data_IF_291264099626
#
_entry.id   IF_291264099626
#
_cell.length_a   1.000
_cell.length_b   1.000
_cell.length_c   1.000
_cell.angle_alpha   90.00
_cell.angle_beta   90.00
_cell.angle_gamma   90.00
#
_symmetry.space_group_name_H-M   'P 1'
#
loop_
_entity.id
_entity.type
_entity.pdbx_description
1 polymer ?
#
# COMPACT_ATOMS: atom_id res chain seq x y z
N UNK A 1 12.86 15.90 15.53
CA UNK A 1 13.02 14.69 14.58
C UNK A 1 13.09 14.87 13.50
N UNK A 2 13.87 14.35 12.05
CA UNK A 2 13.49 14.99 10.81
C UNK A 2 11.63 14.46 10.52
N UNK A 3 11.54 15.12 9.56
CA UNK A 3 9.79 15.32 8.94
C UNK A 3 9.26 13.62 9.28
N UNK A 4 8.78 13.68 9.21
CA UNK A 4 7.75 12.25 9.45
C UNK A 4 7.65 11.96 7.32
N UNK A 5 7.90 11.29 6.16
CA UNK A 5 7.79 10.68 5.02
C UNK A 5 6.40 11.08 4.60
N UNK A 6 5.55 10.69 5.23
CA UNK A 6 3.89 10.59 4.90
C UNK A 6 3.47 12.26 5.19
N UNK A 7 3.98 13.17 5.65
CA UNK A 7 3.54 14.43 5.95
C UNK A 7 4.57 15.35 5.10
N UNK A 8 5.28 15.21 3.86
CA UNK A 8 6.14 15.68 3.01
C UNK A 8 5.54 15.59 1.75
N UNK A 9 5.24 16.37 0.67
CA UNK A 9 5.05 15.49 -0.63
C UNK A 9 5.78 15.14 -1.32
N UNK A 10 7.22 16.33 -1.43
CA UNK A 10 8.26 15.35 -1.89
C UNK A 10 9.25 14.32 -0.79
N UNK A 11 10.18 13.24 -1.96
CA UNK A 11 10.60 12.39 -0.68
C UNK A 11 11.63 13.20 -0.01
N UNK A 12 12.03 12.47 0.98
CA UNK A 12 12.99 13.48 1.75
C UNK A 12 14.21 13.61 1.15
N UNK A 13 15.10 12.77 0.32
CA UNK A 13 15.88 13.44 -0.12
C UNK A 13 15.95 14.42 -1.16
N UNK A 14 14.94 14.78 -1.46
CA UNK A 14 14.79 15.44 -3.10
C UNK A 14 15.10 16.45 -2.62
N UNK A 15 15.96 17.26 -3.65
CA UNK A 15 16.83 18.62 -3.59
C UNK A 15 16.86 19.21 -4.74
N UNK A 16 16.96 20.29 -5.05
CA UNK A 16 16.81 21.11 -6.14
C UNK A 16 18.78 21.90 -6.22
N UNK A 17 19.25 21.34 -7.61
CA UNK A 17 20.57 21.57 -7.32
C UNK A 17 20.81 22.88 -7.72
N UNK A 18 22.59 23.36 -8.17
CA UNK A 18 22.81 24.73 -8.84
C UNK A 18 22.24 25.03 -10.08
N UNK A 19 21.64 23.81 -10.91
CA UNK A 19 21.55 23.70 -12.10
C UNK A 19 19.83 24.03 -12.75
N UNK A 20 18.89 23.46 -11.26
CA UNK A 20 17.64 23.96 -10.74
C UNK A 20 17.19 22.75 -11.25
N UNK A 21 18.10 21.84 -11.41
CA UNK A 21 17.42 20.19 -11.24
C UNK A 21 16.46 19.82 -10.12
N UNK A 22 15.80 18.98 -10.29
CA UNK A 22 15.45 18.39 -9.18
C UNK A 22 16.57 16.78 -9.03
N UNK A 23 16.64 16.59 -7.75
CA UNK A 23 17.57 15.67 -7.31
C UNK A 23 16.71 14.63 -6.20
N UNK A 24 17.22 12.83 -6.71
CA UNK A 24 16.06 12.26 -5.36
C UNK A 24 17.17 11.15 -5.22
N UNK A 25 17.62 11.12 -4.19
CA UNK A 25 18.62 9.74 -3.85
C UNK A 25 20.10 10.56 -4.13
N UNK A 26 20.69 11.86 -4.20
CA UNK A 26 21.15 12.23 -4.72
C UNK A 26 21.69 12.03 -6.39
N UNK A 27 20.53 11.57 -7.23
CA UNK A 27 20.71 11.43 -8.58
C UNK A 27 19.80 12.16 -8.96
N UNK A 28 20.42 13.36 -10.39
CA UNK A 28 19.56 14.03 -11.24
C UNK A 28 18.54 13.79 -11.55
N UNK A 29 17.73 13.70 -11.76
CA UNK A 29 16.47 12.97 -12.49
C UNK A 29 16.28 13.50 -13.97
N UNK A 30 16.96 14.44 -14.49
CA UNK A 30 17.56 14.76 -15.71
C UNK A 30 18.52 13.71 -16.19
N UNK A 31 19.89 13.19 -15.60
CA UNK A 31 20.26 12.00 -16.14
C UNK A 31 19.42 10.65 -15.76
N UNK A 32 18.73 10.32 -14.90
CA UNK A 32 18.00 9.32 -14.72
C UNK A 32 16.67 9.47 -15.86
N UNK A 33 16.44 10.20 -16.96
CA UNK A 33 15.54 10.07 -17.86
C UNK A 33 16.39 9.69 -19.13
N UNK A 34 17.16 10.31 -19.20
CA UNK A 34 18.47 9.96 -20.21
C UNK A 34 18.74 8.73 -19.89
N UNK A 35 19.28 7.75 -18.85
CA UNK A 35 19.33 6.89 -19.00
C UNK A 35 18.56 5.34 -18.64
N UNK A 36 17.30 5.81 -18.47
CA UNK A 36 16.46 4.53 -18.52
C UNK A 36 15.29 5.02 -18.93
N UNK A 37 15.14 6.31 -19.63
CA UNK A 37 13.92 6.99 -20.44
C UNK A 37 12.64 7.09 -19.47
N UNK A 38 11.51 7.44 -20.03
CA UNK A 38 10.53 8.13 -19.53
C UNK A 38 9.24 7.49 -20.28
N UNK A 39 7.78 7.32 -19.53
CA UNK A 39 7.54 7.63 -18.39
C UNK A 39 9.04 6.49 -17.44
N UNK A 40 9.03 7.11 -15.96
CA UNK A 40 10.21 6.86 -15.24
C UNK A 40 9.91 6.67 -13.72
N UNK A 41 8.89 5.62 -13.11
CA UNK A 41 8.87 5.62 -11.87
C UNK A 41 10.58 5.47 -10.85
N UNK A 42 10.71 6.68 -10.01
CA UNK A 42 11.70 7.03 -8.93
C UNK A 42 11.59 6.25 -7.60
N UNK A 43 12.22 5.72 -6.87
CA UNK A 43 11.47 5.24 -5.57
C UNK A 43 13.08 5.63 -4.51
N UNK A 44 12.76 6.50 -3.35
CA UNK A 44 14.02 7.16 -2.99
C UNK A 44 14.11 5.85 -1.95
N UNK A 45 15.40 5.20 -1.41
CA UNK A 45 15.19 4.19 -0.43
C UNK A 45 15.65 4.98 0.84
N UNK A 46 15.82 6.15 0.91
CA UNK A 46 16.25 6.71 2.21
C UNK A 46 14.75 6.91 3.11
N UNK A 47 13.98 7.23 1.97
CA UNK A 47 12.29 7.67 2.65
C UNK A 47 11.71 6.49 2.83
N UNK A 48 11.82 5.42 2.35
CA UNK A 48 11.33 4.14 2.93
C UNK A 48 11.45 3.97 3.90
N UNK A 49 13.51 3.45 4.32
CA UNK A 49 14.07 3.14 5.49
C UNK A 49 13.27 4.36 6.53
N UNK A 50 13.41 5.62 6.86
CA UNK A 50 12.88 6.18 7.28
C UNK A 50 11.42 6.31 8.19
N UNK A 51 10.31 5.90 6.78
CA UNK A 51 9.21 5.39 6.97
C UNK A 51 9.34 3.81 8.48
N UNK A 52 9.78 2.93 7.95
CA UNK A 52 10.41 1.78 8.41
C UNK A 52 10.70 1.90 10.27
N UNK A 53 11.82 3.05 10.08
CA UNK A 53 12.00 3.75 11.46
C UNK A 53 11.96 4.51 12.29
N UNK A 54 10.63 5.34 12.22
CA UNK A 54 9.33 5.92 12.33
C UNK A 54 7.94 5.07 13.10
N UNK A 55 7.88 4.22 12.33
CA UNK A 55 7.03 2.90 12.96
C UNK A 55 7.72 2.10 13.85
N UNK A 56 8.73 1.91 13.71
CA UNK A 56 9.62 0.58 14.42
C UNK A 56 9.59 1.61 15.89
N UNK A 57 10.23 2.93 15.93
CA UNK A 57 10.13 3.83 17.24
C UNK A 57 8.94 4.10 17.90
N UNK A 58 7.92 4.29 16.88
CA UNK A 58 6.41 4.32 17.20
C UNK A 58 5.96 3.53 18.78
N UNK A 59 5.80 2.65 17.63
CA UNK A 59 5.94 1.05 18.55
C UNK A 59 6.11 0.62 19.61
N UNK A 60 7.52 1.33 19.82
CA UNK A 60 8.47 0.51 21.14
C UNK A 60 7.86 0.85 22.32
N UNK A 61 7.02 1.50 22.64
CA UNK A 61 6.49 1.78 23.81
C UNK A 61 5.76 0.47 23.93
N UNK A 62 4.80 -0.11 23.43
CA UNK A 62 4.51 -1.83 23.48
C UNK A 62 5.13 -2.69 23.59
N UNK A 63 5.59 -3.56 24.49
CA UNK A 63 6.59 -4.79 24.90
C UNK A 63 7.03 -5.76 23.26
N UNK A 64 5.61 -5.93 22.51
CA UNK A 64 6.22 -6.93 21.17
C UNK A 64 5.09 -6.40 20.45
N UNK A 65 5.78 -5.87 19.38
CA UNK A 65 4.71 -4.73 18.48
C UNK A 65 5.45 -4.85 16.89
N UNK A 66 4.72 -4.86 15.74
CA UNK A 66 5.15 -4.99 14.60
C UNK A 66 4.89 -4.56 13.82
N UNK A 67 5.21 -3.77 12.69
CA UNK A 67 4.51 -3.61 11.45
C UNK A 67 4.78 -4.74 10.40
N UNK A 68 3.77 -4.80 9.20
CA UNK A 68 3.54 -5.27 8.25
C UNK A 68 3.24 -4.85 6.75
N UNK A 69 4.27 -4.56 6.48
CA UNK A 69 4.14 -3.57 4.84
C UNK A 69 2.71 -4.36 4.18
N UNK A 70 2.17 -3.42 4.10
CA UNK A 70 1.04 -4.08 2.82
C UNK A 70 1.36 -4.18 1.44
N UNK A 71 1.55 -5.28 0.71
CA UNK A 71 1.84 -5.49 -0.46
C UNK A 71 1.50 -4.93 -1.67
N UNK A 72 -0.01 -4.95 -1.36
CA UNK A 72 -1.12 -4.00 -2.44
C UNK A 72 -0.56 -2.87 -3.17
N UNK A 73 0.45 -2.05 -2.39
CA UNK A 73 0.67 -1.11 -2.43
C UNK A 73 1.90 -0.43 -3.32
N UNK A 74 2.52 -1.94 -3.20
CA UNK A 74 3.61 -1.76 -4.55
C UNK A 74 4.63 -2.65 -3.89
N UNK A 75 4.94 -3.64 -4.87
CA UNK A 75 5.50 -5.26 -4.43
C UNK A 75 6.46 -5.49 -5.51
N UNK A 76 7.62 -5.81 -5.41
CA UNK A 76 9.09 -6.26 -6.05
C UNK A 76 9.75 -6.97 -4.87
N UNK A 77 10.71 -7.64 -5.92
CA UNK A 77 11.45 -8.28 -5.01
C UNK A 77 12.43 -7.76 -4.13
N UNK A 78 12.56 -6.60 -4.75
CA UNK A 78 13.70 -5.61 -4.14
C UNK A 78 13.28 -4.55 -2.54
N UNK A 79 11.78 -4.73 -2.85
CA UNK A 79 10.84 -4.38 -2.13
C UNK A 79 11.00 -5.41 -0.69
N UNK A 80 10.56 -6.31 -1.17
CA UNK A 80 10.68 -7.67 0.11
C UNK A 80 12.02 -7.68 0.72
N UNK A 81 13.37 -7.35 0.17
CA UNK A 81 14.05 -7.35 0.93
C UNK A 81 14.66 -6.02 1.47
N UNK A 82 14.00 -4.64 1.41
CA UNK A 82 13.50 -3.00 2.04
C UNK A 82 12.80 -3.44 2.92
N UNK A 83 11.41 -4.31 3.20
CA UNK A 83 10.62 -4.98 4.25
C UNK A 83 11.35 -5.67 4.93
N UNK A 84 12.21 -6.56 4.87
CA UNK A 84 13.23 -7.41 5.31
C UNK A 84 13.88 -6.48 6.23
N UNK A 85 14.92 -5.39 5.74
CA UNK A 85 15.70 -4.60 6.32
C UNK A 85 15.05 -3.28 7.81
N UNK A 86 13.56 -3.23 7.35
CA UNK A 86 13.01 -2.44 8.43
C UNK A 86 12.31 -3.72 9.78
N UNK A 87 13.10 -4.96 9.30
CA UNK A 87 12.36 -5.41 10.64
C UNK A 87 10.66 -5.76 10.31
N UNK A 88 9.90 -5.71 9.61
CA UNK A 88 8.36 -5.93 9.14
C UNK A 88 8.26 -7.18 8.81
N UNK A 89 7.17 -7.18 9.11
CA UNK A 89 6.44 -8.27 8.01
C UNK A 89 5.67 -7.89 6.94
N UNK A 90 5.09 -9.24 6.16
CA UNK A 90 4.39 -8.79 4.76
C UNK A 90 2.83 -9.13 5.07
N UNK A 91 2.25 -8.34 4.43
CA UNK A 91 0.65 -8.82 3.86
C UNK A 91 1.00 -8.98 2.62
N UNK A 92 0.02 -10.06 1.88
CA UNK A 92 0.29 -10.51 0.50
C UNK A 92 -1.46 -10.69 0.10
N UNK A 93 -1.85 -10.46 -0.77
CA UNK A 93 -3.44 -10.75 -1.17
C UNK A 93 -3.41 -12.04 -2.10
N UNK A 94 -2.53 -11.95 -2.93
CA UNK A 94 -2.68 -13.26 -4.26
C UNK A 94 -1.68 -14.33 -4.07
N UNK A 95 -1.57 -15.01 -4.78
CA UNK A 95 -0.86 -16.22 -4.89
C UNK A 95 0.68 -15.35 -5.70
N UNK A 96 0.37 -14.41 -6.76
CA UNK A 96 1.68 -14.04 -7.00
C UNK A 96 2.26 -12.98 -6.20
N UNK A 97 1.54 -12.25 -5.32
CA UNK A 97 2.01 -11.84 -4.19
C UNK A 97 3.12 -12.63 -3.27
N UNK A 98 2.86 -14.18 -2.78
CA UNK A 98 3.11 -15.02 -2.10
C UNK A 98 4.20 -15.67 -3.00
N UNK A 99 4.22 -15.66 -4.25
CA UNK A 99 5.37 -15.92 -5.10
C UNK A 99 6.32 -15.63 -5.33
N UNK A 100 6.34 -13.83 -5.43
CA UNK A 100 7.55 -12.71 -5.05
C UNK A 100 8.29 -13.36 -4.21
N UNK A 101 7.12 -13.18 -2.67
CA UNK A 101 7.65 -12.95 -1.33
C UNK A 101 8.83 -14.64 -1.46
N UNK A 102 8.22 -15.25 -1.72
CA UNK A 102 8.99 -16.30 -1.99
C UNK A 102 10.59 -16.44 -2.76
N UNK A 103 10.29 -16.08 -3.72
CA UNK A 103 11.34 -15.99 -4.89
C UNK A 103 12.58 -14.35 -4.14
N UNK A 104 12.08 -13.68 -3.17
CA UNK A 104 12.76 -12.74 -2.83
C UNK A 104 13.44 -13.24 -1.74
N UNK A 105 13.30 -14.64 -1.15
CA UNK A 105 13.29 -15.47 -0.06
C UNK A 105 12.77 -14.84 1.87
N UNK A 106 11.66 -13.94 1.23
CA UNK A 106 11.30 -13.42 2.34
C UNK A 106 10.56 -14.63 3.43
N UNK A 107 10.94 -14.56 5.02
CA UNK A 107 10.52 -15.52 5.96
C UNK A 107 9.24 -15.44 5.49
N UNK A 108 8.94 -17.25 5.72
CA UNK A 108 7.70 -17.76 5.39
C UNK A 108 6.49 -17.38 6.66
N UNK A 109 7.19 -17.22 7.54
CA UNK A 109 6.86 -16.83 9.45
C UNK A 109 6.29 -15.75 9.79
N UNK A 110 6.63 -14.75 8.84
CA UNK A 110 6.46 -13.25 8.64
C UNK A 110 5.09 -12.65 7.69
N UNK A 111 4.82 -13.92 6.57
CA UNK A 111 3.78 -13.73 5.60
C UNK A 111 2.28 -13.34 6.43
N UNK A 112 1.44 -12.83 6.14
CA UNK A 112 0.01 -12.81 5.83
C UNK A 112 -0.78 -12.35 4.81
N UNK A 113 -1.77 -13.69 5.14
CA UNK A 113 -2.23 -13.84 3.51
C UNK A 113 -4.09 -13.11 4.31
N UNK A 114 -4.19 -12.37 2.77
CA UNK A 114 -5.37 -11.40 3.20
C UNK A 114 -6.18 -11.69 1.99
N UNK A 115 -7.46 -11.46 1.91
CA UNK A 115 -8.08 -11.46 0.65
C UNK A 115 -9.57 -11.88 0.82
N UNK A 116 -10.98 -11.36 0.17
CA UNK A 116 -12.18 -11.58 0.43
C UNK A 116 -12.67 -12.68 -0.39
N UNK A 117 -11.86 -13.52 -1.14
CA UNK A 117 -12.15 -14.38 -1.68
C UNK A 117 -11.13 -15.16 -2.24
N UNK A 118 -10.04 -15.96 -1.27
CA UNK A 118 -8.85 -16.47 -1.68
C UNK A 118 -9.46 -17.91 -2.12
N UNK A 119 -8.39 -18.35 -2.87
CA UNK A 119 -8.49 -19.65 -3.75
C UNK A 119 -8.71 -20.91 -2.73
N UNK A 120 -8.95 -22.03 -3.49
CA UNK A 120 -8.63 -23.06 -2.60
C UNK A 120 -6.51 -23.48 -2.75
N UNK A 121 -6.37 -23.16 -3.93
CA UNK A 121 -5.14 -23.07 -4.56
C UNK A 121 -4.14 -22.37 -3.12
N UNK A 122 -4.66 -21.14 -3.38
CA UNK A 122 -4.00 -19.85 -2.30
C UNK A 122 -4.13 -20.35 -1.03
N UNK A 123 -4.87 -21.15 0.25
CA UNK A 123 -5.20 -21.25 1.12
C UNK A 123 -3.81 -22.51 1.04
N UNK A 124 -4.13 -23.30 0.10
CA UNK A 124 -3.39 -24.59 0.67
C UNK A 124 -2.20 -24.90 0.28
N UNK A 125 -1.75 -23.66 -0.65
CA UNK A 125 -0.57 -23.63 -0.64
C UNK A 125 0.32 -22.68 0.50
N UNK A 126 -0.76 -21.97 0.84
CA UNK A 126 0.09 -21.08 2.54
C UNK A 126 -0.25 -21.97 3.16
N UNK A 127 -1.02 -23.02 3.93
CA UNK A 127 -0.56 -23.96 5.15
C UNK A 127 0.12 -25.33 4.48
N UNK A 128 0.33 -25.65 3.59
CA UNK A 128 1.50 -26.73 2.92
C UNK A 128 2.91 -26.07 2.82
N UNK A 129 2.97 -25.02 3.19
CA UNK A 129 4.19 -23.98 3.09
C UNK A 129 4.65 -23.79 4.44
N UNK A 130 3.77 -24.46 5.38
CA UNK A 130 3.85 -23.54 6.92
C UNK A 130 5.04 -22.71 7.56
N UNK A 131 3.91 -21.95 7.51
CA UNK A 131 4.81 -20.47 7.92
C UNK A 131 3.25 -19.02 7.59
N UNK A 132 3.27 -19.12 6.62
CA UNK A 132 2.10 -18.10 6.48
C UNK A 132 0.87 -17.66 7.45
N UNK A 133 0.65 -16.73 7.84
CA UNK A 133 -0.62 -16.80 8.38
C UNK A 133 -1.80 -16.29 7.87
N UNK A 134 -2.97 -17.20 7.79
CA UNK A 134 -4.28 -16.61 6.82
C UNK A 134 -5.17 -15.82 7.60
N UNK A 135 -5.78 -14.61 7.39
CA UNK A 135 -6.73 -13.43 7.60
C UNK A 135 -8.14 -14.12 7.32
N UNK A 136 -8.43 -15.00 7.64
CA UNK A 136 -10.04 -15.72 7.42
C UNK A 136 -10.74 -14.04 7.10
N UNK A 137 -11.15 -14.04 6.20
CA UNK A 137 -12.74 -12.94 5.75
C UNK A 137 -14.08 -13.43 5.87
N UNK A 138 -14.21 -14.72 6.20
CA UNK A 138 -15.26 -15.33 6.00
C UNK A 138 -15.66 -17.02 6.73
N UNK A 139 -16.72 -17.56 7.13
CA UNK A 139 -17.09 -18.43 8.09
C UNK A 139 -16.71 -19.76 7.13
N UNK A 140 -17.17 -19.82 5.79
CA UNK A 140 -16.75 -20.29 4.69
C UNK A 140 -15.63 -20.66 4.43
N UNK A 141 -14.66 -19.74 4.60
CA UNK A 141 -12.99 -19.71 4.23
C UNK A 141 -12.76 -20.34 5.62
N UNK A 142 -12.97 -19.99 6.86
CA UNK A 142 -12.84 -20.57 7.65
C UNK A 142 -12.64 -22.47 7.59
N UNK A 143 -13.81 -22.44 7.60
CA UNK A 143 -13.93 -24.24 7.18
C UNK A 143 -13.23 -24.68 5.96
N UNK A 144 -12.92 -24.24 4.79
CA UNK A 144 -11.86 -24.37 3.56
C UNK A 144 -10.66 -25.19 4.23
N UNK A 145 -10.48 -23.82 5.55
CA UNK A 145 -8.48 -24.02 5.73
C UNK A 145 -9.22 -25.21 6.67
N UNK A 146 -9.79 -25.44 7.31
CA UNK A 146 -9.34 -26.90 8.58
C UNK A 146 -9.90 -27.89 7.53
N UNK A 147 -10.45 -27.73 6.56
CA UNK A 147 -10.95 -28.84 5.42
C UNK A 147 -9.40 -29.43 4.74
N UNK A 148 -8.75 -28.32 3.98
CA UNK A 148 -7.62 -28.12 3.99
C UNK A 148 -6.06 -28.89 4.74
N UNK A 149 -5.87 -27.91 6.08
CA UNK A 149 -5.41 -28.27 7.20
C UNK A 149 -5.54 -29.78 7.30
N UNK A 150 -6.72 -30.48 7.24
CA UNK A 150 -7.02 -31.78 7.49
C UNK A 150 -6.39 -33.07 6.69
N UNK A 151 -6.36 -32.53 5.32
CA UNK A 151 -6.32 -33.04 4.31
C UNK A 151 -4.26 -33.10 4.21
N UNK A 152 -3.68 -31.91 4.15
CA UNK A 152 -2.65 -32.00 4.55
C UNK A 152 -1.57 -32.30 6.09
N UNK A 153 -2.61 -33.32 7.08
CA UNK A 153 -2.04 -33.48 8.37
C UNK A 153 -1.09 -32.25 8.81
N UNK A 154 -2.07 -31.21 9.12
CA UNK A 154 -1.59 -30.17 9.85
C UNK A 154 -2.20 -29.17 10.53
N UNK A 155 -2.04 -27.83 11.01
CA UNK A 155 -3.06 -26.94 11.88
C UNK A 155 -2.53 -25.79 10.56
N UNK A 156 -3.70 -25.04 10.18
CA UNK A 156 -3.82 -23.58 9.50
C UNK A 156 -3.76 -22.49 10.88
N UNK A 157 -2.84 -21.48 10.81
CA UNK A 157 -2.19 -20.84 11.16
C UNK A 157 -3.42 -19.52 10.90
N UNK A 158 -4.43 -19.16 12.18
CA UNK A 158 -5.63 -17.99 11.19
C UNK A 158 -5.93 -16.92 12.31
N UNK A 159 -5.97 -16.09 11.66
CA UNK A 159 -6.74 -14.52 12.50
C UNK A 159 -8.10 -14.57 11.96
N UNK A 160 -9.02 -13.97 12.86
CA UNK A 160 -10.24 -13.82 11.74
C UNK A 160 -10.67 -12.06 11.68
N UNK A 161 -11.24 -11.88 10.67
CA UNK A 161 -10.67 -10.15 10.31
C UNK A 161 -11.75 -10.50 10.59
N UNK A 162 -12.39 -9.02 11.43
CA UNK A 162 -13.97 -8.73 11.77
C UNK A 162 -13.77 -7.02 11.41
N UNK A 163 -15.58 -6.93 10.96
CA UNK A 163 -15.65 -5.68 10.58
C UNK A 163 -16.34 -4.63 12.35
N UNK A 164 -15.20 -3.78 12.31
CA UNK A 164 -15.51 -3.00 12.83
C UNK A 164 -16.39 -2.09 13.15
N UNK A 165 -17.40 -1.16 13.82
CA UNK A 165 -18.03 -0.67 13.64
C UNK A 165 -17.80 1.03 13.59
N UNK A 166 -16.62 1.14 12.60
CA UNK A 166 -16.24 2.59 12.85
C UNK A 166 -15.94 3.13 11.63
N UNK A 167 -16.07 4.31 11.09
CA UNK A 167 -15.95 4.86 9.87
C UNK A 167 -14.66 5.21 10.48
N UNK A 168 -14.03 5.81 9.19
CA UNK A 168 -12.88 6.70 9.32
C UNK A 168 -13.07 8.61 8.52
N UNK A 169 -14.16 8.37 8.19
CA UNK A 169 -14.75 9.84 7.24
C UNK A 169 -15.69 10.68 7.23
N UNK A 170 -16.56 10.77 8.71
CA UNK A 170 -17.77 11.26 9.27
C UNK A 170 -16.97 11.68 10.58
N UNK A 171 -17.89 13.04 10.72
CA UNK A 171 -17.51 13.68 12.30
C UNK A 171 -19.02 12.81 12.68
N UNK A 172 -18.55 12.29 14.11
CA UNK A 172 -18.73 11.38 14.89
C UNK A 172 -20.33 10.78 14.56
N UNK A 173 -20.12 9.50 14.00
CA UNK A 173 -21.53 8.53 14.30
C UNK A 173 -20.96 6.95 13.91
N UNK A 174 -21.10 6.41 15.42
CA UNK A 174 -21.03 4.73 15.22
C UNK A 174 -22.08 4.48 14.60
N UNK A 175 -21.88 3.62 13.39
CA UNK A 175 -23.18 2.68 12.46
C UNK A 175 -23.73 1.89 13.44
N UNK A 176 -24.46 1.93 13.88
CA UNK A 176 -25.30 0.95 14.49
C UNK A 176 -25.87 0.23 13.28
N UNK A 177 -25.56 -0.98 12.64
CA UNK A 177 -26.66 -1.87 11.80
C UNK A 177 -25.31 -1.97 10.64
N UNK A 178 -25.40 -3.53 10.23
CA UNK A 178 -24.43 -4.13 9.80
C UNK A 178 -23.97 -3.07 8.55
N UNK A 179 -22.91 -3.75 8.84
CA UNK A 179 -21.76 -2.51 7.90
C UNK A 179 -21.72 -4.11 6.62
N UNK A 180 -21.77 -2.89 5.73
CA UNK A 180 -21.89 -3.34 4.28
C UNK A 180 -20.76 -3.80 3.30
N UNK A 181 -19.74 -3.67 4.29
CA UNK A 181 -18.11 -4.19 3.90
C UNK A 181 -18.46 -5.80 3.26
N UNK A 182 -17.73 -5.89 2.34
CA UNK A 182 -17.48 -7.32 1.54
C UNK A 182 -16.41 -7.85 2.17
N UNK A 183 -15.77 -7.06 3.10
CA UNK A 183 -14.81 -7.76 4.10
C UNK A 183 -14.90 -8.27 5.48
N UNK A 184 -14.53 -8.97 5.98
CA UNK A 184 -14.18 -9.43 7.28
C UNK A 184 -16.01 -10.46 8.03
N UNK A 185 -15.91 -10.62 9.25
CA UNK A 185 -17.11 -11.08 9.92
C UNK A 185 -17.92 -10.11 10.44
N UNK A 186 -19.20 -10.14 10.22
CA UNK A 186 -20.31 -9.16 10.99
C UNK A 186 -19.65 -9.79 12.78
N UNK A 187 -19.98 -8.67 13.90
CA UNK A 187 -19.81 -8.57 15.29
C UNK A 187 -20.66 -9.61 15.52
N UNK A 188 -22.01 -9.54 15.29
CA UNK A 188 -22.91 -10.70 15.53
C UNK A 188 -22.84 -11.95 15.04
N UNK A 189 -21.86 -12.40 14.37
CA UNK A 189 -21.82 -13.41 13.87
C UNK A 189 -20.41 -13.69 14.84
N UNK A 190 -19.44 -13.15 15.10
CA UNK A 190 -18.32 -13.56 15.68
C UNK A 190 -18.18 -14.79 16.40
N UNK A 191 -19.53 -14.75 17.81
CA UNK A 191 -19.35 -16.08 18.42
C UNK A 191 -19.69 -17.46 18.13
N UNK A 192 -20.61 -17.23 17.08
CA UNK A 192 -20.24 -18.68 16.08
C UNK A 192 -18.97 -18.95 15.19
N UNK A 193 -18.23 -17.97 14.96
CA UNK A 193 -17.20 -18.59 14.11
C UNK A 193 -16.13 -18.76 15.08
N UNK A 194 -16.04 -18.38 16.47
CA UNK A 194 -15.34 -18.34 17.62
C UNK A 194 -15.81 -19.73 18.15
N UNK A 195 -16.62 -20.60 17.92
CA UNK A 195 -16.89 -21.74 18.57
C UNK A 195 -16.35 -22.81 17.57
N UNK A 196 -16.69 -22.51 16.09
CA UNK A 196 -16.51 -23.25 14.89
C UNK A 196 -14.66 -23.60 15.01
N UNK A 197 -14.14 -22.11 14.95
CA UNK A 197 -12.42 -22.90 15.06
C UNK A 197 -12.00 -23.66 16.38
N UNK A 198 -13.30 -23.06 16.98
CA UNK A 198 -12.75 -24.44 18.86
C UNK A 198 -12.54 -25.64 18.23
N UNK A 199 -14.07 -25.94 17.77
CA UNK A 199 -14.83 -27.18 17.46
C UNK A 199 -13.73 -27.82 16.25
N UNK A 200 -12.96 -26.92 15.50
CA UNK A 200 -12.10 -27.29 14.35
C UNK A 200 -10.19 -27.45 14.77
N UNK A 201 -10.39 -27.08 16.12
CA UNK A 201 -8.83 -26.81 16.97
C UNK A 201 -7.71 -27.71 16.70
N UNK A 202 -8.34 -28.97 16.12
CA UNK A 202 -6.81 -30.06 15.61
C UNK A 202 -6.09 -29.76 14.32
N UNK A 203 -7.00 -28.81 13.51
CA UNK A 203 -6.55 -28.45 12.35
C UNK A 203 -6.75 -26.75 12.10
N UNK A 204 -7.12 -26.15 13.10
CA UNK A 204 -6.96 -24.34 13.30
C UNK A 204 -6.27 -24.20 14.58
N UNK A 205 -5.16 -23.40 14.20
CA UNK A 205 -5.16 -22.87 15.29
C UNK A 205 -5.37 -20.87 14.92
N UNK A 206 -6.21 -20.78 15.80
CA UNK A 206 -6.56 -19.21 16.26
C UNK A 206 -5.83 -18.34 16.60
N UNK A 207 -5.31 -17.45 16.14
CA UNK A 207 -4.24 -16.62 16.46
C UNK A 207 -4.85 -15.51 17.12
N UNK A 208 -5.75 -14.78 16.66
CA UNK A 208 -6.39 -13.54 16.62
C UNK A 208 -7.56 -12.95 16.05
N UNK A 209 -7.64 -11.53 16.02
CA UNK A 209 -8.46 -10.87 15.31
C UNK A 209 -7.76 -9.99 14.60
N UNK A 210 -8.07 -9.51 13.62
CA UNK A 210 -7.94 -8.20 12.37
C UNK A 210 -9.05 -7.38 12.41
N UNK A 211 -8.84 -6.07 12.07
CA UNK A 211 -9.46 -5.07 11.95
C UNK A 211 -8.51 -4.53 10.57
N UNK A 212 -9.60 -3.83 9.61
CA UNK A 212 -8.81 -2.38 9.18
C UNK A 212 -10.09 -1.73 8.06
N UNK A 213 -9.75 -0.37 9.20
CA UNK A 213 -11.06 0.92 8.98
C UNK A 213 -11.14 1.32 7.50
N UNK A 214 -10.15 1.50 6.85
CA UNK A 214 -9.77 2.04 5.40
C UNK A 214 -8.57 2.80 5.04
N UNK A 215 -8.75 3.42 3.93
CA UNK A 215 -7.51 4.27 3.30
C UNK A 215 -7.35 5.80 3.31
N UNK A 216 -6.40 6.53 3.47
CA UNK A 216 -6.39 7.97 3.65
C UNK A 216 -6.76 8.65 4.98
N UNK A 217 -7.07 8.28 5.97
CA UNK A 217 -6.94 8.08 6.99
C UNK A 217 -6.30 9.35 7.82
N UNK A 218 -6.69 10.57 7.94
CA UNK A 218 -5.59 11.22 8.61
C UNK A 218 -5.70 12.17 9.85
N UNK A 219 -6.82 11.73 10.82
CA UNK A 219 -7.12 11.78 12.15
C UNK A 219 -6.43 10.39 13.18
N UNK A 220 -6.41 10.41 13.94
CA UNK A 220 -5.80 9.24 15.10
C UNK A 220 -6.96 8.46 15.71
N UNK A 221 -8.24 9.24 16.17
CA UNK A 221 -9.46 8.83 16.52
C UNK A 221 -10.03 7.59 16.15
N UNK A 222 -10.07 6.87 14.45
CA UNK A 222 -10.67 6.17 14.39
C UNK A 222 -9.73 5.18 14.65
N UNK A 223 -8.77 4.97 14.41
CA UNK A 223 -7.64 3.75 14.95
C UNK A 223 -7.70 3.75 16.44
N UNK A 224 -7.60 4.54 17.32
CA UNK A 224 -8.12 4.65 18.80
C UNK A 224 -9.27 3.36 19.02
N UNK A 225 -10.49 4.42 18.68
CA UNK A 225 -11.72 3.36 18.58
C UNK A 225 -11.79 1.83 18.28
N UNK A 226 -11.30 1.99 16.92
CA UNK A 226 -10.89 0.08 16.73
C UNK A 226 -10.03 -0.62 17.86
N UNK A 227 -9.14 -0.15 18.12
CA UNK A 227 -8.34 -0.92 19.57
C UNK A 227 -9.19 -1.44 20.27
N UNK A 228 -10.19 0.00 21.43
CA UNK A 228 -10.61 -0.01 22.24
C UNK A 228 -12.02 -1.31 21.96
N UNK A 229 -12.64 -1.03 20.63
CA UNK A 229 -13.21 -2.40 19.53
C UNK A 229 -12.66 -3.69 20.50
N UNK A 230 -11.63 -3.57 19.42
CA UNK A 230 -10.88 -5.27 19.24
C UNK A 230 -10.47 -5.17 20.72
N UNK A 231 -10.27 -4.83 21.63
CA UNK A 231 -9.74 -4.91 23.09
C UNK A 231 -11.19 -5.55 24.44
N UNK A 232 -12.40 -5.12 23.69
CA UNK A 232 -13.45 -5.53 24.32
C UNK A 232 -13.83 -6.71 23.67
N UNK A 233 -13.60 -7.35 22.10
CA UNK A 233 -13.90 -8.72 21.53
C UNK A 233 -12.71 -9.32 22.14
N UNK A 234 -11.66 -9.08 22.64
CA UNK A 234 -10.82 -10.08 23.29
C UNK A 234 -11.14 -10.69 24.75
N UNK A 235 -12.00 -9.73 25.60
CA UNK A 235 -12.48 -9.95 26.52
C UNK A 235 -13.30 -10.99 26.31
N UNK A 236 -14.31 -10.87 25.56
CA UNK A 236 -15.38 -11.45 25.22
C UNK A 236 -15.44 -13.07 25.21
N UNK A 237 -14.14 -13.29 24.26
CA UNK A 237 -13.58 -14.32 23.70
C UNK A 237 -12.75 -14.64 24.88
N UNK A 238 -12.43 -14.30 25.49
CA UNK A 238 -12.14 -15.03 26.87
C UNK A 238 -12.95 -15.26 27.94
N UNK A 239 -13.69 -14.13 28.44
CA UNK A 239 -14.88 -14.92 29.01
C UNK A 239 -16.41 -15.88 28.56
N UNK A 240 -16.42 -15.99 27.10
CA UNK A 240 -17.24 -16.48 26.63
C UNK A 240 -16.95 -17.98 26.51
N UNK A 241 -16.06 -17.59 25.94
CA UNK A 241 -15.50 -18.91 24.91
C UNK A 241 -14.44 -19.73 25.33
N UNK A 242 -13.59 -18.87 26.68
CA UNK A 242 -12.16 -19.35 26.55
C UNK A 242 -10.73 -18.91 26.46
N UNK A 243 -10.82 -18.25 25.48
CA UNK A 243 -9.97 -18.49 24.32
C UNK A 243 -9.05 -17.25 24.52
N UNK A 244 -8.02 -17.76 24.42
CA UNK A 244 -6.69 -16.22 24.59
C UNK A 244 -5.99 -16.13 23.40
N UNK A 245 -5.32 -14.78 22.43
CA UNK A 245 -5.10 -14.74 21.41
C UNK A 245 -3.46 -14.28 21.47
N UNK A 246 -2.44 -15.21 20.79
CA UNK A 246 -1.39 -14.45 20.92
C UNK A 246 -0.84 -13.40 19.97
N UNK A 247 -1.65 -12.92 19.33
CA UNK A 247 -1.96 -11.71 18.17
C UNK A 247 -3.20 -10.84 18.16
N UNK A 248 -2.73 -9.55 17.45
CA UNK A 248 -3.79 -8.45 17.85
C UNK A 248 -3.41 -7.85 16.01
N UNK A 249 -4.19 -7.71 15.36
CA UNK A 249 -4.12 -7.24 14.61
C UNK A 249 -5.02 -5.21 14.10
N UNK A 250 -4.55 -4.55 14.06
CA UNK A 250 -5.35 -3.02 14.05
C UNK A 250 -5.55 -2.65 12.46
N UNK A 251 -4.55 -3.31 11.57
CA UNK A 251 -4.78 -2.72 9.99
C UNK A 251 -3.93 -2.03 9.69
N UNK A 252 -4.14 -0.92 8.56
CA UNK A 252 -3.53 0.07 8.40
C UNK A 252 -4.45 0.97 7.67
N UNK A 253 -3.87 2.21 6.87
CA UNK A 253 -5.04 3.14 6.23
C UNK A 253 -4.24 4.58 6.81
N UNK A 254 -3.35 4.71 7.49
CA UNK A 254 -2.77 6.15 8.05
C UNK A 254 -2.48 6.40 6.52
N UNK A 255 -2.77 7.80 6.33
CA UNK A 255 -2.88 9.03 4.81
C UNK A 255 -1.63 9.07 4.98
N UNK A 256 -1.15 9.75 3.80
CA UNK A 256 0.12 10.47 2.71
C UNK A 256 -0.46 11.95 2.41
N UNK A 257 0.50 13.21 2.53
CA UNK A 257 0.24 14.32 1.66
C UNK A 257 0.51 14.52 0.17
N UNK A 258 -0.96 14.28 -0.52
CA UNK A 258 -0.77 14.38 -1.95
C UNK A 258 -0.64 15.65 -2.80
N UNK A 259 -1.05 16.99 -1.68
CA UNK A 259 -1.22 17.94 -1.94
C UNK A 259 -0.91 18.86 -0.70
N UNK A 260 -0.82 20.22 -1.03
CA UNK A 260 -0.53 21.11 0.18
C UNK A 260 -1.99 21.02 1.77
N UNK A 261 -2.41 20.81 0.83
CA UNK A 261 -3.91 20.63 1.77
C UNK A 261 -4.27 19.33 2.87
N UNK A 262 -3.51 18.18 1.95
CA UNK A 262 -3.33 16.62 3.23
C UNK A 262 -2.71 17.06 4.03
N UNK A 263 -2.90 17.11 5.61
CA UNK A 263 -2.59 17.28 6.97
C UNK A 263 -2.44 15.43 7.42
N UNK A 264 -1.93 14.67 7.19
CA UNK A 264 -2.19 13.43 8.30
C UNK A 264 -1.33 13.17 9.44
N UNK A 265 -1.52 13.05 10.10
CA UNK A 265 -0.44 12.71 11.17
C UNK A 265 0.59 11.87 11.27
N UNK A 266 1.64 12.04 11.79
CA UNK A 266 3.35 11.75 11.64
C UNK A 266 3.21 10.00 11.99
N UNK A 267 4.08 9.42 11.16
CA UNK A 267 3.88 7.61 11.28
C UNK A 267 4.30 7.20 12.67
N UNK A 268 5.83 7.96 13.61
CA UNK A 268 5.38 7.97 14.55
C UNK A 268 4.55 7.97 15.72
N UNK A 269 3.91 9.43 15.61
CA UNK A 269 2.87 9.76 16.42
C UNK A 269 1.49 8.20 16.51
N UNK A 270 1.22 8.22 14.91
CA UNK A 270 0.22 7.24 15.06
C UNK A 270 0.55 6.12 15.32
N UNK A 271 1.99 5.70 14.98
CA UNK A 271 2.45 3.80 15.66
C UNK A 271 2.54 4.22 17.34
N UNK A 272 2.79 5.27 17.90
CA UNK A 272 2.82 5.74 19.22
C UNK A 272 1.26 5.70 20.24
N UNK A 273 0.25 6.09 19.56
CA UNK A 273 -0.25 6.44 20.39
C UNK A 273 -1.56 5.12 19.91
N UNK A 274 -1.67 4.62 18.48
CA UNK A 274 -1.77 3.41 18.69
C UNK A 274 -1.58 1.87 19.53
N UNK A 275 0.01 2.14 19.77
CA UNK A 275 0.60 1.51 20.85
C UNK A 275 0.62 1.33 22.10
N UNK A 276 0.42 2.64 22.83
CA UNK A 276 0.02 3.16 23.96
C UNK A 276 -1.63 3.11 24.28
N UNK A 277 -1.89 3.14 23.50
CA UNK A 277 -3.66 2.56 23.59
C UNK A 277 -3.91 1.35 23.87
N UNK A 278 -3.57 0.55 23.00
CA UNK A 278 -3.63 -1.14 23.05
C UNK A 278 -3.42 -1.15 24.32
N UNK A 279 -1.58 -0.71 25.15
CA UNK A 279 -1.01 -1.38 26.11
C UNK A 279 -2.12 -0.84 27.40
N UNK A 280 -2.89 0.37 27.61
CA UNK A 280 -3.99 0.70 28.37
C UNK A 280 -5.01 0.41 28.36
N UNK A 281 -6.02 -0.08 27.32
CA UNK A 281 -6.98 -1.09 26.50
C UNK A 281 -7.20 -2.28 27.03
N UNK A 282 -5.77 -3.05 26.67
CA UNK A 282 -5.68 -4.03 27.65
C UNK A 282 -5.36 -4.32 29.17
N UNK A 283 -4.41 -3.75 29.54
CA UNK A 283 -4.04 -3.84 31.26
C UNK A 283 -5.68 -3.26 31.96
N UNK A 284 -6.18 -2.29 31.09
CA UNK A 284 -7.73 -1.86 32.10
C UNK A 284 -9.03 -2.75 32.10
N UNK A 285 -8.70 -4.06 30.61
CA UNK A 285 -9.58 -5.17 31.43
C UNK A 285 -8.87 -6.53 31.50
N UNK A 286 -7.71 -6.50 32.32
CA UNK A 286 -6.98 -7.22 32.85
C UNK A 286 -6.52 -8.38 31.89
N UNK A 287 -6.27 -8.19 30.59
CA UNK A 287 -6.48 -8.63 29.78
C UNK A 287 -4.42 -9.03 29.25
N UNK A 288 -4.42 -10.43 28.90
CA UNK A 288 -2.71 -10.82 28.56
C UNK A 288 -2.12 -9.84 27.08
N UNK A 289 -1.18 -9.25 27.16
CA UNK A 289 -0.82 -8.53 25.95
C UNK A 289 -0.20 -9.45 24.69
N UNK A 290 -1.16 -9.32 23.65
CA UNK A 290 -0.51 -9.85 22.39
C UNK A 290 0.58 -9.00 21.76
N UNK A 291 1.01 -10.08 20.70
CA UNK A 291 1.98 -8.90 20.24
C UNK A 291 0.89 -7.73 18.98
N UNK A 292 0.80 -7.02 18.98
CA UNK A 292 0.16 -5.71 18.21
C UNK A 292 0.91 -6.20 16.99
N UNK A 293 0.20 -5.85 16.31
CA UNK A 293 0.34 -5.84 14.54
C UNK A 293 -0.24 -4.45 14.08
N UNK A 294 0.36 -3.97 13.02
CA UNK A 294 -0.44 -2.64 12.11
C UNK A 294 0.46 -2.37 11.02
N UNK A 295 -0.65 -2.44 10.00
CA UNK A 295 -0.33 -2.83 8.47
C UNK A 295 0.01 -1.67 7.61
N UNK A 296 1.09 -0.63 7.32
CA UNK A 296 1.25 0.09 6.72
C UNK A 296 1.75 -0.20 4.91
N UNK A 297 1.52 0.62 4.47
CA UNK A 297 1.52 0.40 3.00
C UNK A 297 1.83 1.99 2.43
N UNK A 298 1.20 2.40 2.14
CA UNK A 298 0.77 4.07 1.31
C UNK A 298 1.86 4.97 2.19
N UNK A 299 1.47 5.16 3.47
CA UNK A 299 2.20 5.77 4.34
C UNK A 299 3.88 5.21 4.05
N UNK A 300 4.30 4.46 4.18
CA UNK A 300 5.88 3.56 3.86
C UNK A 300 6.59 4.18 2.35
N UNK A 301 5.23 3.81 1.48
CA UNK A 301 5.71 3.56 0.21
C UNK A 301 5.36 4.82 -0.76
N UNK A 302 4.13 5.43 -0.27
CA UNK A 302 3.76 6.68 -1.21
C UNK A 302 4.62 7.88 -1.37
N UNK A 303 5.56 8.33 -0.35
CA UNK A 303 5.74 9.43 -0.21
C UNK A 303 7.74 9.29 -0.52
N UNK A 304 7.93 8.69 -0.88
CA UNK A 304 9.20 7.90 -1.67
C UNK A 304 9.20 7.60 -3.28
N UNK A 305 8.15 7.46 -4.04
CA UNK A 305 7.94 7.51 -5.26
C UNK A 305 7.30 8.48 -5.87
N UNK A 306 8.38 8.90 -6.91
CA UNK A 306 8.27 10.28 -7.69
C UNK A 306 8.36 9.50 -9.40
N UNK A 307 7.08 9.70 -10.63
CA UNK A 307 6.66 9.49 -11.81
C UNK A 307 7.78 10.92 -12.03
N UNK A 308 8.78 10.47 -13.28
CA UNK A 308 9.14 11.19 -14.49
C UNK A 308 8.39 11.00 -15.75
N UNK A 309 8.00 12.32 -16.38
CA UNK A 309 7.42 12.12 -17.43
C UNK A 309 8.39 12.74 -18.22
N UNK A 310 8.59 12.90 -20.08
CA UNK A 310 8.48 13.48 -20.91
C UNK A 310 7.59 14.62 -21.75
N UNK A 311 7.68 15.98 -21.63
CA UNK A 311 6.71 16.61 -22.08
C UNK A 311 6.79 16.41 -23.55
N UNK A 312 5.76 15.82 -24.42
CA UNK A 312 5.67 15.57 -26.20
C UNK A 312 5.25 17.35 -26.08
N UNK A 313 3.95 17.70 -26.30
CA UNK A 313 3.35 19.22 -26.86
C UNK A 313 2.17 20.00 -25.95
N UNK A 314 2.38 21.16 -26.14
CA UNK A 314 1.57 21.53 -24.97
C UNK A 314 0.30 21.87 -26.24
N UNK A 315 -0.68 22.33 -25.75
CA UNK A 315 -1.91 23.33 -26.00
C UNK A 315 -2.83 24.08 -25.24
N UNK A 316 -2.67 25.01 -25.94
CA UNK A 316 -4.05 25.81 -25.45
C UNK A 316 -5.71 25.77 -25.47
N UNK A 317 -6.05 25.65 -25.03
CA UNK A 317 -7.69 25.76 -24.75
C UNK A 317 -8.39 26.80 -24.82
N UNK A 318 -9.71 27.25 -25.49
CA UNK A 318 -9.91 28.35 -25.57
C UNK A 318 -10.64 28.71 -24.18
N UNK A 319 -10.78 28.02 -23.22
CA UNK A 319 -11.22 28.96 -22.19
C UNK A 319 -9.90 29.52 -21.26
N UNK A 320 -8.90 29.07 -21.88
CA UNK A 320 -7.05 29.93 -21.70
C UNK A 320 -6.56 28.79 -21.15
N UNK A 321 -6.93 27.58 -20.29
CA UNK A 321 -6.35 26.65 -19.99
C UNK A 321 -5.19 25.63 -20.87
N UNK A 322 -3.88 25.13 -20.43
CA UNK A 322 -2.73 25.01 -20.63
C UNK A 322 -2.92 23.62 -21.07
N UNK A 323 -3.20 22.42 -22.15
CA UNK A 323 -2.96 21.36 -21.80
C UNK A 323 -1.24 20.81 -22.07
N UNK A 324 -0.77 20.14 -21.29
CA UNK A 324 0.81 19.71 -21.42
C UNK A 324 0.71 18.18 -21.45
N UNK A 325 0.75 17.47 -22.90
CA UNK A 325 0.58 16.11 -22.86
C UNK A 325 2.31 15.91 -22.87
N UNK A 326 2.00 14.62 -21.89
CA UNK A 326 3.21 13.61 -21.34
C UNK A 326 3.16 12.27 -22.03
N UNK A 327 4.19 11.32 -22.05
CA UNK A 327 4.58 9.60 -22.48
C UNK A 327 4.03 9.20 -22.01
N UNK A 328 3.20 9.45 -20.92
CA UNK A 328 2.62 8.32 -20.00
C UNK A 328 1.31 8.76 -19.73
N UNK A 329 0.46 8.14 -18.39
CA UNK A 329 -1.11 8.67 -18.44
C UNK A 329 -1.28 7.75 -17.70
N UNK A 330 -2.66 7.42 -17.68
CA UNK A 330 -3.35 6.46 -17.06
C UNK A 330 -3.22 5.02 -16.85
N UNK A 331 -2.49 4.69 -17.85
CA UNK A 331 -2.17 2.96 -17.46
C UNK A 331 -0.62 2.53 -16.70
N UNK A 332 0.28 3.98 -16.31
CA UNK A 332 0.84 4.30 -14.95
C UNK A 332 0.37 4.49 -14.19
N UNK A 333 -0.42 5.86 -13.76
CA UNK A 333 -1.15 6.21 -13.03
C UNK A 333 -2.92 6.13 -13.26
N UNK A 334 -3.53 4.99 -12.91
CA UNK A 334 -4.88 4.97 -13.04
C UNK A 334 -5.55 5.35 -12.12
N UNK A 335 -4.84 6.44 -11.08
CA UNK A 335 -5.13 6.59 -9.57
C UNK A 335 -6.18 7.82 -9.73
N UNK A 336 -5.82 9.16 -10.81
CA UNK A 336 -6.74 10.16 -10.87
C UNK A 336 -8.25 9.65 -11.55
N UNK A 337 -7.72 8.79 -12.58
CA UNK A 337 -9.54 7.96 -13.17
C UNK A 337 -10.28 7.64 -12.85
N UNK A 338 -9.37 6.58 -11.52
CA UNK A 338 -10.50 5.91 -10.78
C UNK A 338 -10.45 6.54 -9.25
N UNK A 339 -10.31 7.01 -8.47
CA UNK A 339 -10.19 7.87 -7.41
C UNK A 339 -10.26 9.51 -7.40
N UNK A 340 -10.49 10.21 -8.25
CA UNK A 340 -9.99 11.36 -8.39
C UNK A 340 -8.88 12.03 -7.78
N UNK A 341 -7.88 11.23 -7.11
CA UNK A 341 -6.92 11.30 -6.64
C UNK A 341 -6.05 12.82 -7.42
N UNK A 342 -6.02 13.45 -6.38
CA UNK A 342 -5.35 14.71 -7.08
C UNK A 342 -3.35 14.57 -6.35
N UNK A 343 -2.48 15.06 -7.50
CA UNK A 343 -0.84 15.02 -7.20
C UNK A 343 -0.89 16.44 -7.25
N UNK A 344 0.07 16.61 -6.59
CA UNK A 344 1.71 17.56 -6.89
C UNK A 344 2.68 17.35 -8.20
N UNK A 345 2.33 18.26 -9.11
CA UNK A 345 3.47 17.95 -10.12
C UNK A 345 4.58 19.46 -10.20
N UNK A 346 6.04 19.16 -10.98
CA UNK A 346 6.63 20.06 -11.00
C UNK A 346 7.30 19.98 -12.00
N UNK A 347 8.10 21.02 -12.89
CA UNK A 347 9.09 21.09 -13.86
C UNK A 347 10.18 20.43 -13.47
N UNK A 348 10.58 19.21 -13.27
CA UNK A 348 11.87 18.52 -12.36
C UNK A 348 13.44 18.98 -13.56
N UNK A 349 13.15 19.56 -14.17
CA UNK A 349 14.88 20.26 -15.08
C UNK A 349 15.01 21.72 -14.71
N UNK A 350 13.72 22.26 -13.91
CA UNK A 350 13.49 24.00 -13.75
C UNK A 350 12.90 23.86 -12.77
N UNK A 351 13.22 23.58 -11.79
CA UNK A 351 12.41 23.44 -10.06
C UNK A 351 11.87 24.34 -10.11
N UNK A 352 13.14 25.53 -9.77
CA UNK A 352 13.48 27.01 -9.91
C UNK A 352 12.42 27.85 -10.61
N UNK A 353 11.40 27.67 -10.91
CA UNK A 353 10.36 27.95 -12.53
C UNK A 353 9.77 29.02 -11.61
N UNK A 354 9.48 30.42 -11.50
CA UNK A 354 7.89 30.71 -10.90
C UNK A 354 6.61 30.22 -11.45
N UNK A 355 5.63 30.19 -10.59
CA UNK A 355 4.32 29.30 -11.00
C UNK A 355 4.10 30.50 -11.80
N UNK A 356 2.93 29.69 -12.82
CA UNK A 356 2.19 30.55 -13.66
C UNK A 356 0.64 31.35 -12.91
N UNK A 357 0.76 32.10 -13.62
CA UNK A 357 -0.80 32.38 -13.19
C UNK A 357 -1.95 32.08 -14.23
N UNK A 358 -1.89 31.30 -15.15
CA UNK A 358 -2.93 30.05 -16.09
C UNK A 358 -2.43 28.94 -15.35
N UNK A 359 -4.21 28.45 -15.49
CA UNK A 359 -4.10 26.64 -14.81
C UNK A 359 -3.47 25.82 -16.13
N UNK A 360 -2.81 25.03 -16.13
CA UNK A 360 -2.18 23.78 -16.78
C UNK A 360 -2.91 22.65 -16.31
N UNK A 361 -3.52 21.69 -17.03
CA UNK A 361 -3.55 20.45 -17.10
C UNK A 361 -2.50 19.39 -17.90
N UNK A 362 -2.04 18.44 -16.67
CA UNK A 362 -1.24 17.35 -17.17
C UNK A 362 -1.74 16.04 -17.92
N UNK A 363 -1.83 15.86 -19.00
CA UNK A 363 -2.30 15.15 -19.72
C UNK A 363 -1.43 13.44 -20.12
N UNK A 364 -1.77 12.38 -20.35
CA UNK A 364 -1.66 11.68 -20.75
C UNK A 364 -1.32 11.36 -21.90
N UNK A 365 -0.52 10.21 -22.85
CA UNK A 365 -1.13 10.41 -24.51
C UNK A 365 -2.29 8.98 -24.47
N UNK A 366 -2.92 8.37 -23.58
CA UNK A 366 -3.88 7.38 -24.13
C UNK A 366 -4.67 7.86 -24.94
N UNK A 367 -5.78 6.88 -25.71
CA UNK A 367 -7.18 7.00 -26.76
C UNK A 367 -7.89 7.44 -25.79
N UNK A 368 -8.14 7.94 -24.46
CA UNK A 368 -9.27 7.99 -23.79
C UNK A 368 -9.17 9.31 -22.99
N UNK A 369 -10.37 10.49 -23.52
CA UNK A 369 -10.39 11.46 -22.80
C UNK A 369 -10.31 11.82 -21.73
N UNK A 370 -10.42 10.94 -20.62
CA UNK A 370 -10.30 10.94 -19.04
C UNK A 370 -8.69 11.11 -18.61
N UNK A 371 -7.78 10.62 -19.65
CA UNK A 371 -6.36 10.19 -18.86
C UNK A 371 -5.85 11.97 -19.17
N UNK A 372 -5.99 12.09 -17.64
CA UNK A 372 -5.76 13.29 -17.17
C UNK A 372 -4.90 12.66 -15.86
N UNK A 373 -3.51 13.14 -15.70
CA UNK A 373 -3.04 12.80 -14.47
C UNK A 373 -3.18 14.04 -13.16
N UNK A 374 -3.04 15.32 -14.04
CA UNK A 374 -3.59 16.49 -13.01
C UNK A 374 -4.30 17.35 -14.01
N UNK A 375 -5.23 17.52 -12.95
CA UNK A 375 -6.47 18.54 -13.32
C UNK A 375 -6.22 19.95 -13.63
N UNK A 376 -5.62 20.72 -12.73
CA UNK A 376 -5.17 21.51 -12.34
C UNK A 376 -3.60 21.86 -11.60
N UNK A 377 -3.17 22.50 -12.33
CA UNK A 377 -1.25 23.16 -12.02
C UNK A 377 -0.92 24.31 -12.45
N UNK A 378 -0.25 25.32 -11.88
CA UNK A 378 0.06 26.48 -12.20
C UNK A 378 1.24 26.57 -12.35
N UNK A 379 2.35 26.11 -13.76
CA UNK A 379 3.13 25.61 -14.24
C UNK A 379 3.15 25.90 -15.61
N UNK A 380 4.50 26.07 -16.35
CA UNK A 380 4.91 25.90 -17.75
C UNK A 380 5.90 24.82 -18.50
N UNK A 381 5.31 24.34 -18.93
CA UNK A 381 6.45 23.59 -19.90
C UNK A 381 6.18 23.20 -21.15
N UNK A 382 7.77 23.07 -21.96
CA UNK A 382 7.74 23.12 -22.98
C UNK A 382 8.05 21.47 -23.80
N UNK A 383 7.87 21.10 -25.24
CA UNK A 383 8.19 20.18 -25.38
C UNK A 383 9.66 19.95 -25.20
N UNK A 384 10.07 18.59 -24.45
CA UNK A 384 11.27 18.09 -24.08
C UNK A 384 11.47 18.26 -22.71
N UNK A 385 10.75 19.24 -21.80
CA UNK A 385 10.83 19.14 -20.32
C UNK A 385 10.30 17.93 -19.48
N UNK A 386 10.60 17.92 -18.64
CA UNK A 386 10.01 16.53 -17.53
C UNK A 386 9.55 17.52 -16.75
N UNK A 387 8.50 16.38 -16.49
CA UNK A 387 7.12 16.78 -15.62
C UNK A 387 7.51 15.81 -14.48
N UNK A 388 8.06 15.93 -12.87
CA UNK A 388 7.44 15.30 -11.94
C UNK A 388 6.39 15.35 -11.63
N UNK A 389 5.70 13.81 -10.85
CA UNK A 389 4.10 13.82 -10.22
C UNK A 389 5.06 12.97 -8.86
N UNK A 390 4.78 13.62 -8.26
CA UNK A 390 5.02 13.14 -6.67
C UNK A 390 4.13 12.44 -6.19
N UNK A 391 4.38 11.33 -4.63
CA UNK A 391 3.68 10.65 -4.25
C UNK A 391 2.90 9.60 -5.15
N UNK A 392 3.94 9.00 -5.92
CA UNK A 392 3.48 7.74 -6.99
C UNK A 392 4.25 6.70 -6.27
N UNK A 393 4.24 6.51 -5.21
CA UNK A 393 5.25 5.17 -4.92
C UNK A 393 3.90 3.98 -4.45
N UNK A 394 2.65 4.77 -3.83
CA UNK A 394 2.07 3.36 -4.00
C UNK A 394 0.83 3.37 -4.79
N UNK A 395 0.39 2.34 -5.16
CA UNK A 395 -0.77 1.71 -5.97
C UNK A 395 -0.34 2.02 -7.39
N UNK A 396 0.45 2.87 -8.05
CA UNK A 396 0.59 3.19 -9.35
C UNK A 396 1.03 1.98 -10.15
N UNK A 397 2.09 1.23 -10.00
CA UNK A 397 2.71 0.38 -10.38
C UNK A 397 1.84 -0.74 -10.31
N UNK A 398 1.53 -0.89 -8.73
CA UNK A 398 0.72 -2.44 -9.05
C UNK A 398 -0.72 -2.24 -9.39
N UNK A 399 -1.64 -1.04 -10.08
CA UNK A 399 -2.22 -0.98 -10.93
C UNK A 399 -2.15 -0.69 -12.75
N UNK A 400 -0.88 -0.95 -12.86
CA UNK A 400 -0.34 -0.39 -14.01
C UNK A 400 -0.66 -1.61 -15.42
N UNK A 401 -1.33 -0.76 -16.14
CA UNK A 401 -1.93 -1.48 -17.29
C UNK A 401 -1.19 -1.62 -18.64
N UNK A 402 -1.43 -2.56 -19.25
CA UNK A 402 -1.32 -2.19 -20.90
C UNK A 402 -2.17 -1.59 -21.60
N UNK A 403 -2.36 -0.71 -21.26
CA UNK A 403 -3.90 -0.04 -22.28
C UNK A 403 -3.02 0.66 -23.61
N UNK A 404 -3.86 0.55 -24.68
CA UNK A 404 -2.92 1.25 -25.84
C UNK A 404 -1.89 -0.23 -26.19
N UNK A 405 -1.67 -0.98 -25.60
CA UNK A 405 -0.21 -2.15 -25.90
C UNK A 405 1.01 -1.34 -25.80
N UNK A 406 0.80 -0.37 -24.51
CA UNK A 406 1.94 0.22 -24.18
C UNK A 406 2.50 -0.44 -22.92
N UNK A 407 3.77 -0.81 -23.35
CA UNK A 407 4.72 -1.47 -22.36
C UNK A 407 4.71 -0.54 -20.42
N UNK A 408 4.61 -1.61 -19.46
CA UNK A 408 4.72 -0.58 -18.37
C UNK A 408 6.22 -0.34 -17.91
N UNK A 409 6.30 1.14 -17.35
CA UNK A 409 7.48 1.70 -17.29
C UNK A 409 8.23 1.43 -16.05
N UNK A 410 10.18 1.38 -16.44
CA UNK A 410 11.04 1.31 -15.40
C UNK A 410 10.81 1.30 -14.27
N UNK A 411 10.99 1.12 -13.08
CA UNK A 411 11.18 1.27 -12.27
C UNK A 411 12.83 1.08 -11.41
N UNK A 412 13.23 2.22 -10.73
CA UNK A 412 14.48 2.32 -10.03
C UNK A 412 14.34 2.54 -8.87
N UNK A 413 15.46 2.18 -8.11
CA UNK A 413 15.55 2.73 -6.73
C UNK A 413 16.91 3.41 -6.62
N UNK A 414 16.94 4.34 -5.74
CA UNK A 414 18.17 5.26 -6.03
C UNK A 414 18.31 5.97 -4.49
N UNK A 415 19.47 5.35 -4.30
CA UNK A 415 20.25 6.02 -2.23
C UNK A 415 21.60 6.77 -2.83
N UNK A 416 22.24 7.45 -2.39
CA UNK A 416 23.37 8.24 -1.93
C UNK A 416 24.49 8.59 -3.39
N UNK A 417 24.02 8.56 -4.42
CA UNK A 417 24.12 8.77 -5.97
C UNK A 417 24.25 7.74 -7.08
N UNK A 418 23.55 6.56 -6.42
CA UNK A 418 23.30 5.40 -7.14
C UNK A 418 22.20 5.10 -7.58
N UNK A 419 21.77 4.69 -8.98
CA UNK A 419 20.49 4.45 -8.84
C UNK A 419 20.26 2.99 -9.63
N UNK A 420 19.66 2.28 -9.24
CA UNK A 420 19.91 0.93 -9.79
C UNK A 420 18.04 0.27 -10.68
N UNK A 421 18.34 -0.40 -11.78
CA UNK A 421 16.78 -0.90 -12.27
C UNK A 421 16.26 -2.13 -10.76
N UNK A 422 14.74 -1.84 -10.34
CA UNK A 422 14.54 -3.01 -9.61
C UNK A 422 13.08 -3.44 -10.48
N UNK A 423 12.65 -3.10 -11.50
CA UNK A 423 11.75 -3.41 -12.28
C UNK A 423 11.95 -3.23 -13.74
N UNK A 424 12.38 -3.84 -14.52
CA UNK A 424 12.61 -3.59 -16.12
C UNK A 424 11.32 -2.97 -17.08
N UNK A 425 11.62 -1.78 -17.95
CA UNK A 425 10.96 -1.43 -18.88
C UNK A 425 9.75 -2.93 -19.61
N UNK A 426 8.51 -3.15 -19.99
CA UNK A 426 8.64 -3.99 -20.51
C UNK A 426 8.29 -3.36 -22.17
N UNK A 427 9.20 -3.87 -23.04
CA UNK A 427 9.26 -4.17 -24.51
C UNK A 427 7.98 -4.59 -25.26
N UNK A 428 7.66 -4.67 -26.57
CA UNK A 428 6.75 -5.26 -27.93
C UNK A 428 6.96 -6.44 -27.63
N UNK A 429 7.86 -7.18 -27.10
CA UNK A 429 7.86 -8.63 -27.48
C UNK A 429 7.37 -9.66 -25.97
N UNK A 430 7.36 -8.50 -24.81
CA UNK A 430 6.74 -8.55 -23.16
C UNK A 430 5.19 -8.84 -23.55
N UNK A 431 5.03 -7.67 -24.47
CA UNK A 431 3.26 -7.17 -24.87
C UNK A 431 2.70 -8.60 -25.80
N UNK A 432 3.39 -9.45 -26.23
CA UNK A 432 2.83 -10.35 -27.52
C UNK A 432 3.63 -11.68 -26.77
N UNK A 433 4.11 -11.94 -25.73
CA UNK A 433 4.41 -13.08 -25.42
C UNK A 433 3.38 -14.33 -25.18
N UNK A 434 2.44 -13.98 -24.50
CA UNK A 434 1.06 -14.55 -24.50
C UNK A 434 0.10 -14.69 -25.47
N UNK A 435 0.34 -14.22 -27.08
CA UNK A 435 -0.11 -13.97 -27.82
C UNK A 435 -0.12 -15.08 -28.24
N UNK A 436 -1.57 -15.70 -29.41
CA UNK A 436 -1.53 -16.72 -30.11
C UNK A 436 -2.58 -16.66 -30.85
N UNK A 437 -2.07 -17.15 -32.28
CA UNK A 437 -2.67 -17.16 -33.66
C UNK A 437 -3.17 -18.53 -33.88
N UNK A 438 -4.65 -18.82 -33.97
CA UNK A 438 -5.78 -20.01 -33.87
C UNK A 438 -5.25 -20.42 -35.36
N UNK A 439 -4.74 -21.44 -35.28
CA UNK A 439 -3.98 -22.28 -36.41
C UNK A 439 -5.43 -22.39 -37.77
N UNK A 440 -6.62 -21.86 -37.34
CA UNK A 440 -7.55 -21.93 -38.74
C UNK A 440 -7.33 -20.35 -39.37
N UNK A 441 -6.79 -19.35 -38.86
CA UNK A 441 -6.22 -18.10 -39.11
C UNK A 441 -5.39 -17.99 -39.86
N UNK A 442 -4.13 -19.51 -39.88
CA UNK A 442 -2.74 -19.25 -40.34
C UNK A 442 -3.22 -19.88 -42.08
N UNK A 443 -2.96 -19.37 -42.92
CA UNK A 443 -2.59 -19.55 -44.27
C UNK A 443 -2.47 -20.67 -45.21
#
# INVERSE_FOLDING_TARGET
MPESPNTSIMPQTAKVDSSGHLNIGGCDTVELAKCFGTPLWIMDEETILQAGRALKEGLSVYPNARGLYAGKAFLCMAMCHLVRKMGMGLDVVSDGEMYTAEKAGFPKDLIYVHGNNKSEHEIRKAIASNGPKIVVDSVSELEMCARLAAELNTRAKVLIRVIPDVEPDTHHHIVTGHATSKFGVPLDELDGVLELAKAKSAHIELLGLHAHIGSQSKELEPFLETVDILANLYKDAKEKHGLEFPLLDVGGGLGITYVEADKPAPIYEWARQVAEKTLSAFKERGLTLPELLVEPGRSVIGPAGTTIYTVGHTKKLPDGTNYIAVDGGMADNPRPITYGAKYTPAVANRMNSAATKTPAAIVGRYCESGDIIVEEAYLSAQTGDLIAVFATGAYNYSMASNYNRTGRPACVLVSQGQAEIIIERENNDDLISKDRVPNRLKD
#
